data_IF_115765288618
#
_entry.id   IF_115765288618
#
_cell.length_a   1.000
_cell.length_b   1.000
_cell.length_c   1.000
_cell.angle_alpha   90.00
_cell.angle_beta   90.00
_cell.angle_gamma   90.00
#
_symmetry.space_group_name_H-M   'P 1'
#
loop_
_entity.id
_entity.type
_entity.pdbx_description
1 polymer ?
#
# COMPACT_ATOMS: atom_id res chain seq x y z
N UNK A 1 21.67 -0.55 -23.40
CA UNK A 1 19.91 0.16 -23.20
C UNK A 1 19.51 -1.18 -22.26
N UNK A 2 19.54 -0.77 -20.89
CA UNK A 2 18.82 -2.14 -19.87
C UNK A 2 18.52 -1.37 -18.93
N UNK A 3 17.22 -0.86 -18.84
CA UNK A 3 16.35 -0.46 -17.81
C UNK A 3 14.90 -0.28 -17.51
N UNK A 4 14.66 -1.07 -18.42
CA UNK A 4 12.66 -0.70 -17.99
C UNK A 4 12.18 -2.03 -16.94
N UNK A 5 12.76 -2.43 -16.60
CA UNK A 5 12.76 -3.64 -15.28
C UNK A 5 12.94 -3.15 -13.94
N UNK A 6 13.13 -1.77 -13.68
CA UNK A 6 13.11 -1.68 -12.68
C UNK A 6 11.90 -1.64 -11.28
N UNK A 7 11.88 -2.27 -10.23
CA UNK A 7 10.68 -2.45 -9.36
C UNK A 7 10.26 -0.91 -9.07
N UNK A 8 11.39 -0.15 -8.65
CA UNK A 8 11.10 0.88 -7.63
C UNK A 8 10.53 1.72 -8.79
N UNK A 9 10.72 2.02 -10.24
CA UNK A 9 10.07 2.65 -11.09
C UNK A 9 8.92 2.42 -11.87
N UNK A 10 8.67 1.09 -11.66
CA UNK A 10 7.41 0.50 -12.02
C UNK A 10 6.56 0.83 -10.47
N UNK A 11 6.62 1.05 -9.16
CA UNK A 11 6.12 1.57 -8.45
C UNK A 11 5.96 2.90 -8.57
N UNK A 12 6.87 4.01 -8.94
CA UNK A 12 6.94 5.34 -9.05
C UNK A 12 5.69 5.59 -10.33
N UNK A 13 5.88 4.68 -11.59
CA UNK A 13 5.29 5.05 -12.63
C UNK A 13 3.78 4.71 -12.14
N UNK A 14 3.08 3.60 -11.32
CA UNK A 14 1.78 2.98 -10.77
C UNK A 14 1.30 4.49 -9.91
N UNK A 15 2.26 5.05 -8.93
CA UNK A 15 1.98 5.59 -7.95
C UNK A 15 1.63 7.27 -8.43
N UNK A 16 2.12 7.65 -10.18
CA UNK A 16 2.13 8.94 -11.16
C UNK A 16 0.38 8.61 -11.60
N UNK A 17 0.30 7.23 -11.83
CA UNK A 17 -0.81 6.89 -12.57
C UNK A 17 -2.33 7.36 -11.51
N UNK A 18 -1.78 6.48 -10.15
CA UNK A 18 -2.81 7.31 -9.48
C UNK A 18 -3.19 9.24 -9.24
N UNK A 19 -1.86 9.58 -9.26
CA UNK A 19 -1.80 10.59 -8.53
C UNK A 19 -2.78 11.74 -9.79
N UNK A 20 -2.32 11.46 -10.80
CA UNK A 20 -3.00 12.10 -12.22
C UNK A 20 -4.33 11.61 -11.99
N UNK A 21 -4.96 10.49 -11.59
CA UNK A 21 -6.07 10.37 -11.23
C UNK A 21 -7.12 11.41 -10.35
N UNK A 22 -6.48 11.63 -8.92
CA UNK A 22 -6.78 11.70 -7.75
C UNK A 22 -6.63 13.52 -8.38
N UNK A 23 -5.89 14.32 -9.01
CA UNK A 23 -5.37 15.58 -9.29
C UNK A 23 -7.06 15.79 -10.55
N UNK A 24 -7.37 14.73 -11.39
CA UNK A 24 -8.48 15.20 -12.29
C UNK A 24 -9.44 15.92 -12.41
N UNK A 25 -9.90 15.99 -13.09
CA UNK A 25 -11.39 17.26 -12.79
C UNK A 25 -12.64 16.23 -12.28
N UNK A 26 -12.32 15.12 -12.50
CA UNK A 26 -13.45 13.87 -11.86
C UNK A 26 -12.49 12.89 -11.32
N UNK A 27 -11.96 12.50 -10.05
CA UNK A 27 -10.89 11.42 -9.65
C UNK A 27 -11.92 10.71 -9.17
N UNK A 28 -12.01 9.69 -10.16
CA UNK A 28 -12.50 7.98 -9.91
C UNK A 28 -11.46 7.07 -9.97
N UNK A 29 -10.97 6.87 -8.82
CA UNK A 29 -10.31 5.25 -8.58
C UNK A 29 -10.90 4.41 -8.64
N UNK A 30 -10.26 3.19 -10.03
CA UNK A 30 -11.25 2.25 -9.55
C UNK A 30 -10.50 1.11 -9.33
N UNK A 31 -11.45 0.27 -8.29
CA UNK A 31 -10.61 -0.99 -7.25
C UNK A 31 -9.94 -1.72 -8.26
N UNK A 32 -9.80 -1.90 -8.85
CA UNK A 32 -9.21 -2.24 -10.08
C UNK A 32 -7.54 -1.58 -10.28
N UNK A 33 -7.35 -0.79 -10.41
CA UNK A 33 -6.00 0.16 -10.62
C UNK A 33 -5.40 0.28 -9.31
N UNK A 34 -6.30 0.00 -8.27
CA UNK A 34 -5.67 -0.56 -6.58
C UNK A 34 -4.92 -1.74 -6.51
N UNK A 35 -5.74 -2.89 -6.89
CA UNK A 35 -5.42 -4.59 -7.10
C UNK A 35 -3.85 -4.11 -7.64
N UNK A 36 -3.36 -3.42 -8.98
CA UNK A 36 -2.88 -3.17 -9.55
C UNK A 36 -1.26 -2.74 -8.71
N UNK A 37 -1.75 -1.59 -8.37
CA UNK A 37 -1.08 -0.85 -7.73
C UNK A 37 -0.31 -1.68 -6.28
N UNK A 38 -1.00 -2.36 -5.60
CA UNK A 38 -0.93 -3.29 -4.51
C UNK A 38 0.39 -4.39 -5.23
N UNK A 39 -0.04 -5.15 -6.70
CA UNK A 39 0.66 -5.91 -6.87
C UNK A 39 2.20 -5.65 -7.18
N UNK A 40 2.33 -4.26 -7.74
CA UNK A 40 3.11 -3.76 -8.06
C UNK A 40 3.93 -3.03 -6.82
N UNK A 41 3.46 -2.62 -5.87
CA UNK A 41 4.03 -2.20 -4.75
C UNK A 41 5.23 -3.26 -3.43
N UNK A 42 4.21 -4.94 -3.98
CA UNK A 42 5.04 -5.25 -3.02
C UNK A 42 6.24 -6.24 -3.54
N UNK A 43 6.12 -6.22 -4.90
CA UNK A 43 7.40 -6.54 -5.66
C UNK A 43 8.46 -5.20 -5.16
N UNK A 44 8.05 -4.25 -5.20
CA UNK A 44 8.92 -3.13 -4.95
C UNK A 44 9.65 -3.06 -3.33
N UNK A 45 8.84 -3.73 -2.35
CA UNK A 45 9.22 -3.58 -0.98
C UNK A 45 9.99 -4.68 -0.70
N UNK A 46 10.89 -5.64 -1.31
CA UNK A 46 11.46 -6.24 -1.21
C UNK A 46 12.94 -6.22 -1.67
N UNK A 47 12.78 -4.66 -3.41
CA UNK A 47 13.86 -4.49 -3.50
C UNK A 47 14.50 -3.14 -2.45
N UNK A 48 13.56 -2.99 -1.60
CA UNK A 48 14.13 -1.76 -0.46
C UNK A 48 15.47 -2.54 0.72
N UNK A 49 15.42 -4.01 0.72
CA UNK A 49 15.96 -4.77 1.61
C UNK A 49 15.49 -5.10 3.08
N UNK A 50 14.47 -3.98 3.23
CA UNK A 50 13.60 -4.59 4.23
C UNK A 50 13.02 -6.28 4.33
N UNK A 51 13.79 -6.85 4.86
CA UNK A 51 13.98 -8.57 5.49
C UNK A 51 12.86 -7.94 6.57
N UNK A 52 11.14 -7.76 6.49
CA UNK A 52 10.40 -7.87 7.21
C UNK A 52 10.17 -9.09 7.50
N UNK A 53 10.44 -9.53 8.52
CA UNK A 53 10.29 -11.21 8.71
C UNK A 53 9.06 -11.31 9.34
N UNK A 54 8.07 -11.41 9.06
CA UNK A 54 7.15 -11.23 9.32
C UNK A 54 6.28 -13.04 8.50
N UNK A 55 7.04 -14.33 8.60
CA UNK A 55 6.41 -15.31 8.02
C UNK A 55 4.98 -15.33 7.68
N UNK A 56 4.12 -14.82 8.46
CA UNK A 56 3.13 -14.92 8.00
C UNK A 56 1.86 -14.29 7.10
N UNK A 57 3.11 -13.15 6.71
CA UNK A 57 2.52 -12.37 5.81
C UNK A 57 2.72 -13.00 4.18
N UNK A 58 1.15 -13.65 4.37
CA UNK A 58 0.78 -13.55 2.53
C UNK A 58 0.34 -12.24 2.31
N UNK A 59 1.51 -11.85 1.20
CA UNK A 59 0.83 -10.49 0.37
C UNK A 59 0.01 -10.83 -0.64
N UNK A 60 -0.46 -11.87 -0.91
CA UNK A 60 -1.29 -12.43 -2.37
C UNK A 60 -2.73 -12.36 -1.75
N UNK A 61 -3.06 -12.88 -0.33
CA UNK A 61 -3.84 -12.71 0.09
C UNK A 61 -4.77 -11.07 0.46
N UNK A 62 -4.03 -10.52 0.37
CA UNK A 62 -4.25 -8.91 0.28
C UNK A 62 -4.35 -8.15 -0.79
N UNK A 63 -3.88 -8.53 -2.38
CA UNK A 63 -4.28 -8.25 -3.29
C UNK A 63 -5.65 -9.29 -3.63
N UNK A 64 -5.81 -10.08 -3.43
CA UNK A 64 -6.76 -11.35 -3.15
C UNK A 64 -8.45 -10.32 -2.91
N UNK A 65 -7.89 -10.19 -1.67
CA UNK A 65 -9.08 -9.44 -1.33
C UNK A 65 -9.82 -7.85 -1.90
N UNK A 66 -8.71 -7.08 -2.50
CA UNK A 66 -9.02 -6.33 -3.19
C UNK A 66 -9.38 -6.23 -4.81
N UNK A 67 -8.84 -7.67 -5.26
CA UNK A 67 -9.38 -8.52 -6.17
C UNK A 67 -11.12 -8.23 -6.30
N UNK A 68 -11.45 -9.42 -5.06
CA UNK A 68 -12.93 -9.33 -4.59
C UNK A 68 -13.74 -8.57 -4.64
N UNK A 69 -13.09 -7.42 -3.95
CA UNK A 69 -13.80 -6.21 -3.69
C UNK A 69 -14.01 -5.73 -5.51
N UNK A 70 -12.85 -5.73 -6.45
CA UNK A 70 -12.84 -5.39 -7.89
C UNK A 70 -14.19 -5.77 -8.69
N UNK A 71 -14.51 -7.22 -7.70
CA UNK A 71 -15.65 -7.57 -8.78
C UNK A 71 -16.94 -7.22 -8.34
N UNK A 72 -17.04 -6.32 -7.55
CA UNK A 72 -18.21 -5.89 -6.67
C UNK A 72 -18.25 -4.56 -6.81
N UNK A 73 -17.06 -3.41 -6.90
CA UNK A 73 -17.33 -1.73 -6.67
C UNK A 73 -16.37 -1.59 -7.54
N UNK A 74 -16.77 -0.63 -8.78
CA UNK A 74 -15.90 -0.44 -9.97
C UNK A 74 -14.97 0.79 -9.60
N UNK A 75 -15.42 1.83 -8.53
CA UNK A 75 -14.25 2.70 -7.95
C UNK A 75 -14.60 2.78 -6.26
N UNK A 76 -13.20 2.74 -5.44
CA UNK A 76 -13.14 3.08 -4.12
C UNK A 76 -14.06 3.72 -3.73
N UNK A 77 -14.73 5.34 -4.31
CA UNK A 77 -15.96 5.74 -3.42
C UNK A 77 -17.27 5.05 -3.55
N UNK A 78 -17.68 4.37 -4.65
CA UNK A 78 -18.75 3.48 -4.77
C UNK A 78 -18.39 2.08 -3.31
N UNK A 79 -17.16 1.18 -3.16
CA UNK A 79 -16.96 0.54 -2.72
C UNK A 79 -17.81 1.32 -0.89
N UNK A 80 -16.83 2.38 -0.64
CA UNK A 80 -17.20 3.14 0.89
C UNK A 80 -18.21 3.33 0.95
N UNK A 81 -18.90 4.06 0.11
CA UNK A 81 -20.12 4.37 0.08
C UNK A 81 -21.22 3.47 0.54
N UNK A 82 -21.15 2.35 -0.40
CA UNK A 82 -21.87 1.39 -0.32
C UNK A 82 -21.79 0.81 1.44
N UNK A 83 -20.72 0.38 1.80
CA UNK A 83 -19.99 -0.29 3.15
C UNK A 83 -20.74 0.69 4.06
N UNK A 84 -20.52 1.91 4.10
CA UNK A 84 -21.24 3.30 5.15
C UNK A 84 -22.76 2.81 5.49
N UNK A 85 -23.23 2.93 4.02
CA UNK A 85 -24.64 2.39 3.99
C UNK A 85 -25.36 1.05 4.42
N UNK A 86 -24.47 0.37 4.38
CA UNK A 86 -24.64 -1.29 4.72
C UNK A 86 -24.51 -1.00 5.98
N UNK A 87 -23.63 -0.54 6.69
CA UNK A 87 -23.21 -0.15 8.17
C UNK A 87 -22.25 -1.54 8.38
N UNK A 88 -21.56 -2.01 7.07
CA UNK A 88 -20.67 -3.03 7.41
C UNK A 88 -18.87 -2.51 7.03
N UNK A 89 -18.98 -1.17 6.73
CA UNK A 89 -17.83 -0.81 6.55
C UNK A 89 -16.22 -0.71 7.79
N UNK A 90 -16.70 -1.49 8.74
CA UNK A 90 -16.03 -1.79 10.49
C UNK A 90 -15.77 -3.03 10.97
N UNK A 91 -16.38 -3.88 9.81
CA UNK A 91 -16.36 -5.27 10.32
C UNK A 91 -15.16 -5.63 9.99
N UNK A 92 -15.02 -7.32 10.24
CA UNK A 92 -13.94 -7.94 10.09
C UNK A 92 -14.35 -8.39 8.47
N UNK A 93 -13.11 -8.35 8.10
CA UNK A 93 -12.83 -8.78 6.53
C UNK A 93 -13.83 -7.64 5.80
N UNK A 94 -13.86 -6.71 6.16
CA UNK A 94 -14.26 -5.32 5.40
C UNK A 94 -13.53 -4.82 4.44
N UNK A 95 -13.98 -4.43 3.41
CA UNK A 95 -12.68 -3.91 2.19
C UNK A 95 -12.17 -2.35 2.47
N UNK A 96 -13.24 -1.83 2.68
CA UNK A 96 -13.43 -0.45 3.69
C UNK A 96 -11.95 -0.52 4.79
N UNK A 97 -12.57 -1.55 5.92
CA UNK A 97 -11.43 -1.57 6.89
C UNK A 97 -9.78 -2.13 6.16
N UNK A 98 -9.52 -2.42 5.35
CA UNK A 98 -8.51 -3.40 4.44
C UNK A 98 -8.01 -1.82 3.97
N UNK A 99 -8.94 -1.13 3.20
CA UNK A 99 -8.49 0.01 2.06
C UNK A 99 -7.53 0.96 3.64
N UNK A 100 -8.70 1.38 4.33
CA UNK A 100 -7.74 2.54 5.93
C UNK A 100 -6.57 2.10 6.15
N UNK A 101 -6.75 0.56 6.48
CA UNK A 101 -4.81 -0.12 6.77
C UNK A 101 -4.19 0.28 5.60
N UNK A 102 -4.67 0.04 4.33
CA UNK A 102 -3.21 0.13 3.50
C UNK A 102 -3.46 1.83 3.15
N UNK A 103 -4.16 3.04 2.79
CA UNK A 103 -3.38 3.89 3.54
C UNK A 103 -2.56 4.46 4.02
N UNK A 104 -2.78 4.13 5.41
CA UNK A 104 -1.23 4.59 6.12
C UNK A 104 -0.23 3.81 6.14
N UNK A 105 -0.17 2.61 5.44
CA UNK A 105 0.68 1.64 4.81
C UNK A 105 1.47 2.99 3.81
N UNK A 106 0.74 3.79 3.15
CA UNK A 106 1.55 4.28 2.00
C UNK A 106 1.84 5.82 2.37
N UNK A 107 1.19 6.28 3.50
CA UNK A 107 1.26 7.45 4.34
C UNK A 107 2.88 7.15 5.25
N UNK A 108 2.98 5.72 5.41
CA UNK A 108 4.17 5.31 6.13
C UNK A 108 5.30 5.15 5.11
N UNK A 109 4.97 5.03 3.85
CA UNK A 109 6.37 4.57 2.56
C UNK A 109 6.48 6.15 2.27
N UNK A 110 5.65 6.98 2.30
CA UNK A 110 6.02 8.21 2.01
C UNK A 110 6.88 8.81 2.98
N UNK A 111 6.86 8.90 4.25
CA UNK A 111 7.60 9.51 5.71
C UNK A 111 9.07 9.23 5.72
N UNK A 112 9.26 7.61 5.71
CA UNK A 112 10.26 6.91 4.92
C UNK A 112 11.13 7.38 4.33
N UNK A 113 10.36 7.20 3.53
CA UNK A 113 11.16 8.04 1.96
C UNK A 113 11.81 9.29 1.96
N UNK A 114 10.82 10.41 2.26
CA UNK A 114 11.17 11.85 2.88
C UNK A 114 12.82 11.76 3.76
N UNK A 115 12.54 10.95 5.05
CA UNK A 115 13.50 10.64 5.84
C UNK A 115 14.71 10.42 5.20
N UNK A 116 14.40 9.72 3.80
CA UNK A 116 15.98 8.89 3.23
C UNK A 116 16.37 10.25 2.76
N UNK A 117 15.51 10.54 1.94
CA UNK A 117 16.31 11.91 1.27
C UNK A 117 16.72 13.15 1.64
N UNK A 118 16.14 13.72 2.60
CA UNK A 118 16.86 14.42 4.08
C UNK A 118 17.57 14.01 4.07
N UNK A 119 18.00 12.67 4.93
CA UNK A 119 19.62 12.23 5.39
C UNK A 119 20.63 12.08 4.66
N UNK A 120 20.39 11.79 2.85
CA UNK A 120 21.16 11.25 1.98
C UNK A 120 21.99 10.01 2.61
N UNK A 121 21.11 9.18 3.40
CA UNK A 121 21.38 7.65 3.67
C UNK A 121 20.73 6.53 2.86
N UNK A 122 21.57 5.42 2.85
CA UNK A 122 20.56 4.71 2.34
C UNK A 122 19.90 3.57 3.26
N UNK A 123 18.67 3.03 2.92
CA UNK A 123 17.65 2.60 2.83
C UNK A 123 18.10 1.37 4.35
N UNK A 124 19.44 0.87 3.62
CA UNK A 124 20.34 -0.04 4.58
C UNK A 124 20.57 0.58 5.62
N UNK A 125 21.55 1.53 5.92
CA UNK A 125 21.48 2.83 6.88
C UNK A 125 20.72 2.67 7.82
N UNK A 126 19.47 3.10 7.73
CA UNK A 126 18.19 3.39 8.15
C UNK A 126 17.91 2.18 8.86
N UNK A 127 17.86 1.26 8.32
CA UNK A 127 17.54 -0.38 8.43
C UNK A 127 18.54 -1.08 9.56
N UNK A 128 19.75 -0.93 9.59
CA UNK A 128 20.82 -1.75 10.11
C UNK A 128 20.66 -0.85 11.72
N UNK A 129 20.42 0.38 11.10
CA UNK A 129 20.65 1.54 12.96
C UNK A 129 19.25 1.09 13.74
N UNK A 130 18.10 0.28 13.61
CA UNK A 130 17.32 0.08 13.95
C UNK A 130 16.05 0.81 13.97
N UNK A 131 16.61 2.03 13.34
CA UNK A 131 15.81 3.14 13.08
C UNK A 131 14.66 3.05 12.33
N UNK A 132 14.26 1.99 11.76
CA UNK A 132 14.12 2.00 10.29
C UNK A 132 12.50 2.66 10.60
N UNK A 133 11.66 1.94 11.43
CA UNK A 133 10.57 2.57 11.68
C UNK A 133 10.41 2.51 13.13
N UNK A 134 9.73 3.64 13.83
CA UNK A 134 9.61 4.00 14.87
C UNK A 134 8.06 2.24 15.55
N UNK A 135 7.80 2.31 17.00
CA UNK A 135 7.21 1.58 17.45
C UNK A 135 6.38 1.38 16.84
N UNK A 136 5.56 3.15 16.69
CA UNK A 136 4.34 2.68 16.25
C UNK A 136 3.96 2.59 14.84
N UNK A 137 5.01 2.70 14.20
CA UNK A 137 5.45 2.33 12.41
C UNK A 137 5.57 0.78 12.19
N UNK A 138 6.17 -0.07 13.34
CA UNK A 138 6.18 -1.66 13.52
C UNK A 138 4.48 -2.18 14.23
N UNK A 139 3.91 -1.18 14.85
CA UNK A 139 2.95 -1.30 15.30
C UNK A 139 1.70 -1.50 14.05
N UNK A 140 1.63 -0.11 13.52
CA UNK A 140 0.42 0.06 11.81
C UNK A 140 0.94 -1.10 11.21
N UNK A 141 2.04 -1.33 10.59
CA UNK A 141 2.45 -2.54 10.07
C UNK A 141 1.80 -3.71 10.36
N UNK A 142 2.62 -4.28 11.89
CA UNK A 142 1.77 -5.57 12.90
C UNK A 142 -0.16 -5.67 12.23
N UNK A 143 -0.13 -3.99 12.37
CA UNK A 143 -1.48 -3.95 12.43
C UNK A 143 -2.79 -4.10 11.06
N UNK A 144 -1.15 -4.15 10.10
CA UNK A 144 -1.62 -3.90 8.92
C UNK A 144 -1.47 -5.55 8.60
N UNK A 145 -1.11 -6.11 8.82
CA UNK A 145 -0.54 -7.68 8.57
C UNK A 145 -1.08 -8.69 9.36
N UNK A 146 -1.70 -8.38 10.79
CA UNK A 146 -2.22 -9.11 11.99
C UNK A 146 -3.23 -9.78 12.28
N UNK A 147 -4.39 -9.37 10.93
CA UNK A 147 -5.45 -9.85 10.84
C UNK A 147 -5.64 -9.87 9.37
N UNK A 148 -5.85 -11.67 9.11
CA UNK A 148 -6.98 -12.30 8.48
C UNK A 148 -6.66 -13.42 9.49
#
# INVERSE_FOLDING_TARGET
MATRDNPVRKLADSLQVLADTVNSDNPHIKVSDLVQFCRISYTAIFYFGITVKFPDLDPQTKVDHFLEASKKYDTIQDLVESEIKNGTARDKGSPCRTLARFRRVIDLAREVLEKILASGSSVIEYSSNGKLLHPAIIQDLEFYFAEY
#
